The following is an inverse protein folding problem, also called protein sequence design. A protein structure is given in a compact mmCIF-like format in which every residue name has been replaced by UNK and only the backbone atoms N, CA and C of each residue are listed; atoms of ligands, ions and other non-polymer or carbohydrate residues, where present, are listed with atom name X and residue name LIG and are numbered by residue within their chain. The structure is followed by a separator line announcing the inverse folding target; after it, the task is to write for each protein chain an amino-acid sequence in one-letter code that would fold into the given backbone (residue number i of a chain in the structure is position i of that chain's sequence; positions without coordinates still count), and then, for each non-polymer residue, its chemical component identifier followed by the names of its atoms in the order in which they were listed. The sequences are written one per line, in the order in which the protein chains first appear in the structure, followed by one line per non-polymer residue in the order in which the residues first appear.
data_IF_771086428164
#
_entry.id   IF_771086428164
#
_cell.length_a   1.000
_cell.length_b   1.000
_cell.length_c   1.000
_cell.angle_alpha   90.00
_cell.angle_beta   90.00
_cell.angle_gamma   90.00
#
_symmetry.space_group_name_H-M   'P 1'
#
loop_
_entity.id
_entity.type
_entity.pdbx_description
1 polymer ?
#
# COMPACT_ATOMS: atom_id res chain seq x y z
N UNK A 1 -3.87 10.05 -23.99
CA UNK A 1 -3.41 8.99 -24.11
C UNK A 1 -3.60 7.76 -23.24
N UNK A 2 -4.86 6.69 -23.08
CA UNK A 2 -5.46 5.82 -22.09
C UNK A 2 -4.07 5.48 -21.86
N UNK A 3 -3.30 5.59 -20.67
CA UNK A 3 -2.31 4.47 -20.45
C UNK A 3 -3.03 3.10 -19.75
N UNK A 4 -3.06 2.01 -20.73
CA UNK A 4 -3.78 0.90 -19.92
C UNK A 4 -2.69 0.40 -18.63
N UNK A 5 -3.56 0.67 -17.14
CA UNK A 5 -3.55 0.48 -16.06
C UNK A 5 -3.65 -1.16 -16.15
N UNK A 6 -2.43 -1.22 -15.75
CA UNK A 6 -2.51 -2.65 -15.37
C UNK A 6 -2.90 -3.13 -13.95
N UNK A 7 -4.22 -3.39 -13.85
CA UNK A 7 -4.92 -2.96 -12.42
C UNK A 7 -4.93 -4.65 -12.21
N UNK A 8 -5.17 -5.55 -13.16
CA UNK A 8 -4.92 -7.22 -12.49
C UNK A 8 -3.37 -6.60 -11.75
N UNK A 9 -2.21 -6.18 -12.60
CA UNK A 9 -0.83 -6.18 -11.32
C UNK A 9 -1.02 -5.48 -10.18
N UNK A 10 -1.48 -4.15 -9.96
CA UNK A 10 -2.19 -3.64 -9.10
C UNK A 10 -2.85 -4.55 -8.18
N UNK A 11 -3.91 -5.15 -8.32
CA UNK A 11 -4.60 -5.77 -7.53
C UNK A 11 -4.06 -6.92 -6.57
N UNK A 12 -3.01 -7.76 -7.89
CA UNK A 12 -2.46 -8.88 -6.74
C UNK A 12 -1.28 -8.52 -6.43
N UNK A 13 -0.93 -6.97 -6.28
CA UNK A 13 0.72 -6.62 -5.18
C UNK A 13 0.22 -6.04 -4.27
N UNK A 14 -0.75 -4.61 -4.39
CA UNK A 14 -0.88 -3.52 -3.63
C UNK A 14 -2.01 -3.97 -2.44
N UNK A 15 -2.61 -4.70 -2.93
CA UNK A 15 -4.11 -5.60 -2.48
C UNK A 15 -3.23 -6.29 -1.03
N UNK A 16 -2.45 -7.31 -1.80
CA UNK A 16 -1.75 -7.62 -0.26
C UNK A 16 -0.54 -7.17 0.53
N UNK A 17 0.37 -6.12 0.15
CA UNK A 17 0.47 -5.48 0.98
C UNK A 17 -0.25 -4.57 1.65
N UNK A 18 -1.05 -3.77 1.07
CA UNK A 18 -2.70 -3.04 2.34
C UNK A 18 -2.82 -4.07 3.12
N UNK A 19 -3.04 -5.20 2.76
CA UNK A 19 -3.48 -6.37 4.19
C UNK A 19 -2.88 -6.12 4.80
N UNK A 20 -1.56 -6.58 4.69
CA UNK A 20 0.03 -6.96 5.65
C UNK A 20 -0.15 -5.55 6.54
N UNK A 21 -0.06 -4.27 5.98
CA UNK A 21 -0.19 -2.94 6.27
C UNK A 21 -1.28 -2.56 7.27
N UNK A 22 -2.64 -3.13 7.09
CA UNK A 22 -3.44 -3.56 7.86
C UNK A 22 -3.45 -3.91 9.26
N UNK A 23 -3.10 -5.22 9.10
CA UNK A 23 -2.82 -5.93 10.40
C UNK A 23 -1.92 -5.26 11.33
N UNK A 24 -0.62 -4.71 10.42
CA UNK A 24 0.17 -4.09 11.75
C UNK A 24 -0.02 -2.61 12.07
N UNK A 25 -0.97 -2.12 11.02
CA UNK A 25 -1.52 -0.79 11.97
C UNK A 25 -2.35 -1.34 13.04
N UNK A 26 -3.18 -2.44 13.17
CA UNK A 26 -4.48 -2.76 14.28
C UNK A 26 -3.07 -3.65 15.31
N UNK A 27 -2.18 -4.08 15.18
CA UNK A 27 -1.16 -4.57 16.19
C UNK A 27 -1.00 -3.33 17.14
N UNK A 28 -0.59 -3.40 18.19
CA UNK A 28 -0.84 -3.16 19.32
C UNK A 28 1.27 -2.36 19.17
N UNK A 29 1.50 -2.16 18.49
CA UNK A 29 3.56 -1.90 18.12
C UNK A 29 3.16 -0.38 18.48
N UNK A 30 4.92 -0.11 18.96
CA UNK A 30 4.80 1.81 18.45
C UNK A 30 4.36 1.80 17.07
N UNK A 31 4.39 3.35 17.13
CA UNK A 31 3.79 4.22 15.84
C UNK A 31 5.03 4.18 15.06
N UNK A 32 6.33 4.33 15.69
CA UNK A 32 7.88 4.47 14.60
C UNK A 32 7.42 3.22 13.64
N UNK A 33 7.22 2.14 14.13
CA UNK A 33 7.26 0.63 14.00
C UNK A 33 6.77 0.31 13.31
N UNK A 34 5.36 1.25 12.53
CA UNK A 34 4.07 0.80 11.99
C UNK A 34 4.15 2.03 10.68
N UNK A 35 5.05 3.49 11.14
CA UNK A 35 5.20 4.20 10.02
C UNK A 35 6.58 3.30 8.92
N UNK A 36 7.65 2.49 9.84
CA UNK A 36 8.98 1.92 9.26
C UNK A 36 8.26 0.34 8.15
N UNK A 37 7.25 0.03 9.18
CA UNK A 37 6.61 -0.84 7.74
C UNK A 37 5.93 -0.13 6.74
N UNK A 38 5.20 0.81 7.02
CA UNK A 38 4.14 1.62 5.83
C UNK A 38 5.45 1.65 4.85
N UNK A 39 6.47 2.56 5.48
CA UNK A 39 7.54 2.90 4.14
C UNK A 39 8.34 1.59 3.47
N UNK A 40 8.72 0.58 4.16
CA UNK A 40 8.71 -0.35 3.78
C UNK A 40 7.84 -0.80 2.56
N UNK A 41 6.69 -1.08 3.19
CA UNK A 41 5.59 -2.06 1.96
C UNK A 41 4.97 -1.08 0.85
N UNK A 42 5.22 0.58 0.89
CA UNK A 42 5.44 1.78 -0.27
C UNK A 42 6.24 1.00 -1.07
N UNK A 43 7.82 0.79 -0.52
CA UNK A 43 8.69 0.50 -1.20
C UNK A 43 8.55 -1.02 -1.57
N UNK A 44 7.92 -1.58 -1.39
CA UNK A 44 8.53 -2.98 -1.84
C UNK A 44 7.04 -2.68 -2.75
N UNK A 45 6.09 -2.37 -2.54
CA UNK A 45 4.92 -2.34 -3.88
C UNK A 45 5.58 -1.81 -5.04
N UNK A 46 6.14 -0.76 -4.97
CA UNK A 46 6.88 0.18 -5.79
C UNK A 46 8.06 -0.46 -6.80
N UNK A 47 8.63 -1.28 -6.01
CA UNK A 47 9.90 -2.27 -6.08
C UNK A 47 9.39 -3.19 -7.45
N UNK A 48 8.71 -3.98 -6.31
CA UNK A 48 7.58 -5.33 -7.53
C UNK A 48 7.00 -4.00 -8.79
N UNK A 49 6.93 -3.72 -8.87
CA UNK A 49 5.41 -3.33 -10.37
C UNK A 49 6.45 -2.60 -10.73
N UNK A 50 7.07 -1.72 -10.66
CA UNK A 50 8.54 -1.09 -10.89
C UNK A 50 9.43 -2.14 -11.94
N UNK A 51 9.59 -3.40 -11.46
CA UNK A 51 10.42 -4.59 -11.90
C UNK A 51 9.29 -5.00 -12.64
N UNK A 52 8.04 -5.58 -12.60
CA UNK A 52 6.94 -5.96 -13.68
C UNK A 52 6.42 -5.18 -14.53
N UNK A 53 5.89 -3.83 -14.37
CA UNK A 53 5.35 -3.10 -15.07
C UNK A 53 6.72 -2.51 -16.43
N UNK A 54 6.85 -2.71 -17.02
CA UNK A 54 7.55 -1.84 -18.01
C UNK A 54 7.47 -0.81 -18.85
N UNK A 55 6.05 -0.51 -18.37
CA UNK A 55 5.65 1.01 -18.90
C UNK A 55 5.52 1.83 -17.87
N UNK A 56 6.27 1.41 -16.65
CA UNK A 56 6.01 2.17 -14.88
C UNK A 56 4.77 3.14 -14.78
N UNK A 57 3.91 2.96 -15.82
CA UNK A 57 2.72 3.67 -15.80
C UNK A 57 2.07 3.35 -14.04
N UNK A 58 2.24 2.39 -13.69
CA UNK A 58 0.97 1.80 -12.59
C UNK A 58 1.58 1.92 -11.17
N UNK A 59 3.37 2.61 -11.07
CA UNK A 59 3.85 2.48 -10.14
C UNK A 59 3.16 3.35 -9.06
N UNK A 60 2.71 4.64 -9.46
CA UNK A 60 2.50 5.93 -8.79
C UNK A 60 0.83 5.43 -7.89
N UNK A 61 -0.10 4.54 -9.21
CA UNK A 61 -1.47 4.03 -8.43
C UNK A 61 -1.27 3.07 -7.44
N UNK A 62 -0.54 2.35 -7.64
CA UNK A 62 -0.17 1.34 -6.54
C UNK A 62 0.60 1.45 -5.52
N UNK A 63 1.18 2.58 -5.26
CA UNK A 63 2.02 3.20 -4.15
C UNK A 63 0.40 4.18 -3.21
N UNK A 64 0.47 4.74 -4.57
CA UNK A 64 -1.54 6.02 -3.79
C UNK A 64 -1.96 4.73 -3.12
N UNK A 65 -2.33 3.57 -3.73
CA UNK A 65 -3.25 2.47 -2.88
C UNK A 65 -2.91 2.09 -1.95
N UNK A 66 -1.64 1.16 -1.53
CA UNK A 66 -1.23 1.24 -0.52
C UNK A 66 -1.30 2.08 1.03
N UNK A 67 -1.03 3.18 0.42
CA UNK A 67 -1.13 4.56 1.21
C UNK A 67 -2.51 4.94 1.72
N UNK A 68 -3.38 4.83 0.87
CA UNK A 68 -4.98 5.22 1.01
C UNK A 68 -5.34 4.31 1.95
N UNK A 69 -5.57 3.05 1.43
CA UNK A 69 -5.45 1.89 2.60
C UNK A 69 -5.00 1.87 3.57
N UNK A 70 -3.53 1.96 4.39
CA UNK A 70 -3.20 2.55 5.53
C UNK A 70 -3.67 4.06 6.35
N UNK A 71 -3.69 5.22 5.48
CA UNK A 71 -4.10 6.04 5.86
C UNK A 71 -5.85 5.92 6.59
N UNK A 72 -6.79 5.41 5.77
CA UNK A 72 -8.11 4.78 5.84
C UNK A 72 -8.08 3.93 7.11
N UNK A 73 -7.37 2.90 7.24
CA UNK A 73 -7.09 2.12 8.75
C UNK A 73 -6.85 2.84 10.01
N UNK A 74 -5.29 3.66 9.72
CA UNK A 74 -5.37 4.62 10.60
C UNK A 74 -6.36 5.67 11.05
N UNK A 75 -7.47 6.20 10.37
CA UNK A 75 -8.30 7.08 10.28
C UNK A 75 -9.49 6.16 10.91
N UNK A 76 -9.99 5.09 10.74
CA UNK A 76 -10.87 4.29 11.21
C UNK A 76 -10.75 3.61 12.71
N UNK A 77 -9.30 3.89 12.74
CA UNK A 77 -8.75 3.39 14.62
C UNK A 77 -8.74 4.82 15.23
N UNK A 78 -8.88 5.30 14.71
CA UNK A 78 -8.56 7.21 15.63
C UNK A 78 -9.72 7.45 15.78
N UNK A 79 -11.31 7.39 14.75
CA UNK A 79 -12.46 7.33 15.61
C UNK A 79 -12.78 6.52 15.99
N UNK A 80 -12.06 5.62 16.69
CA UNK A 80 -13.06 4.71 17.55
C UNK A 80 -13.79 4.05 17.58
N UNK A 81 -13.75 3.46 15.87
CA UNK A 81 -14.93 2.51 15.11
C UNK A 81 -14.21 1.08 15.70
N UNK A 82 -12.66 1.07 16.10
CA UNK A 82 -12.25 -0.06 16.66
C UNK A 82 -11.06 0.03 17.43
#
# INVERSE_FOLDING_TARGET
MEEDYNWELILKIALPVALAEAYVFYTNISDVWKWLSLTAGLALAGYIISVKDKRKSSIFTAVAVVFLVALAVRLLRNFGVF
#
